data_IF_544318111241
#
_entry.id   IF_544318111241
#
_cell.length_a   1.000
_cell.length_b   1.000
_cell.length_c   1.000
_cell.angle_alpha   90.00
_cell.angle_beta   90.00
_cell.angle_gamma   90.00
#
_symmetry.space_group_name_H-M   'P 1'
#
loop_
_entity.id
_entity.type
_entity.pdbx_description
1 polymer ?
#
# COMPACT_ATOMS: atom_id res chain seq x y z
N UNK A 1 8.26 16.53 1.16
CA UNK A 1 7.92 16.78 1.90
C UNK A 1 6.72 15.24 2.50
N UNK A 2 7.00 15.06 3.41
CA UNK A 2 6.26 14.11 4.60
C UNK A 2 4.83 15.32 4.95
N UNK A 3 3.21 14.74 4.65
CA UNK A 3 2.40 15.26 4.75
C UNK A 3 2.43 15.79 6.97
N UNK A 4 1.98 16.73 7.07
CA UNK A 4 1.49 17.07 8.68
C UNK A 4 1.31 16.17 9.18
N UNK A 5 2.04 15.29 10.21
CA UNK A 5 2.03 14.30 11.08
C UNK A 5 0.94 14.79 11.80
N UNK A 6 -0.69 14.48 11.60
CA UNK A 6 -1.65 14.71 12.43
C UNK A 6 -1.06 13.76 14.13
N UNK A 7 -0.77 14.11 15.18
CA UNK A 7 -0.39 14.20 16.67
C UNK A 7 -0.96 12.95 17.72
N UNK A 8 -2.12 12.52 16.77
CA UNK A 8 -3.12 11.13 16.82
C UNK A 8 -2.40 9.45 16.46
N UNK A 9 -1.48 9.96 14.88
CA UNK A 9 -1.08 8.94 14.26
C UNK A 9 0.31 8.17 14.94
N UNK A 10 0.26 7.12 15.00
CA UNK A 10 1.89 6.16 15.40
C UNK A 10 2.57 6.57 14.13
N UNK A 11 4.21 6.57 14.73
CA UNK A 11 4.78 7.15 13.94
C UNK A 11 5.13 6.39 12.21
N UNK A 12 5.99 6.92 11.58
CA UNK A 12 5.90 6.84 10.32
C UNK A 12 6.58 5.67 10.28
N UNK A 13 6.67 4.33 10.02
CA UNK A 13 7.38 2.96 9.61
C UNK A 13 8.39 3.26 8.55
N UNK A 14 9.41 3.04 8.57
CA UNK A 14 10.11 3.06 6.91
C UNK A 14 9.81 1.87 6.57
N UNK A 15 9.41 2.34 4.78
CA UNK A 15 9.22 1.50 3.79
C UNK A 15 10.51 0.27 3.71
N UNK A 16 9.20 -0.95 3.66
CA UNK A 16 10.01 -2.17 3.85
C UNK A 16 9.74 -2.88 2.51
N UNK A 17 10.27 -3.90 2.23
CA UNK A 17 10.52 -4.66 0.81
C UNK A 17 11.08 -3.94 -0.36
N UNK A 18 11.68 -3.09 -0.44
CA UNK A 18 12.59 -2.05 -1.42
C UNK A 18 11.41 -0.94 -1.86
N UNK A 19 10.50 -0.82 -1.33
CA UNK A 19 9.39 0.04 -1.53
C UNK A 19 10.47 1.55 -1.47
N UNK A 20 10.61 2.15 -2.96
CA UNK A 20 11.09 3.90 -3.04
C UNK A 20 10.04 4.13 -4.42
N UNK A 21 9.24 5.01 -2.91
CA UNK A 21 8.31 5.70 -3.79
C UNK A 21 9.09 7.14 -4.21
N UNK A 22 8.49 7.05 -5.65
CA UNK A 22 9.04 8.82 -6.45
C UNK A 22 7.20 8.58 -6.20
N UNK A 23 7.10 9.99 -6.03
CA UNK A 23 6.04 10.47 -5.86
C UNK A 23 5.96 10.93 -7.91
N UNK A 24 5.22 11.03 -8.06
CA UNK A 24 4.63 11.85 -9.58
C UNK A 24 4.73 13.09 -9.33
N UNK A 25 5.59 14.03 -10.18
CA UNK A 25 6.05 15.56 -10.45
C UNK A 25 4.53 16.26 -10.38
N UNK A 26 3.25 15.50 -10.67
CA UNK A 26 2.12 15.93 -10.49
C UNK A 26 1.67 15.65 -9.41
N UNK A 27 1.11 16.67 -8.51
CA UNK A 27 0.41 16.40 -7.04
C UNK A 27 -1.11 16.09 -7.32
N UNK A 28 -2.41 15.87 -8.24
CA UNK A 28 -2.85 15.43 -8.31
C UNK A 28 -3.21 13.66 -8.62
N UNK A 29 -2.12 13.32 -9.11
CA UNK A 29 -1.45 11.67 -9.36
C UNK A 29 -1.60 10.88 -7.73
N UNK A 30 -1.12 11.59 -7.09
CA UNK A 30 -0.99 10.99 -5.56
C UNK A 30 -2.34 11.03 -4.51
N UNK A 31 -2.16 9.53 -4.52
CA UNK A 31 -3.47 8.69 -3.61
C UNK A 31 -3.70 8.47 -2.09
N UNK A 32 -4.20 9.31 -1.13
CA UNK A 32 -4.24 8.98 -0.12
C UNK A 32 -5.14 8.06 0.44
N UNK A 33 -4.04 6.76 1.36
CA UNK A 33 -5.16 5.91 1.66
C UNK A 33 -4.49 5.56 3.18
N UNK A 34 -5.65 4.98 3.94
CA UNK A 34 -4.60 4.66 5.66
C UNK A 34 -4.51 3.08 5.39
N UNK A 35 -3.83 3.16 6.36
CA UNK A 35 -3.08 1.34 6.48
C UNK A 35 -2.73 1.20 8.04
N UNK A 36 -3.57 0.24 8.52
CA UNK A 36 -3.27 0.35 10.40
C UNK A 36 -3.47 1.44 10.60
N UNK A 37 -3.97 2.67 10.22
CA UNK A 37 -4.53 4.07 10.90
C UNK A 37 -3.51 4.93 10.58
N UNK A 38 -2.51 4.31 9.85
CA UNK A 38 -1.42 5.28 8.62
C UNK A 38 -1.86 5.95 7.69
N UNK A 39 -2.05 7.36 7.63
CA UNK A 39 -2.35 8.25 6.56
C UNK A 39 -0.83 7.46 5.85
N UNK A 40 -1.14 7.45 4.28
CA UNK A 40 0.13 7.49 3.43
C UNK A 40 -0.28 7.71 1.80
N UNK A 41 0.69 8.46 1.16
CA UNK A 41 0.49 9.16 -0.03
C UNK A 41 1.28 7.92 -1.11
N UNK A 42 0.49 7.68 -2.18
CA UNK A 42 0.75 6.66 -3.01
C UNK A 42 0.31 7.14 -4.36
N UNK A 43 1.33 6.70 -5.23
CA UNK A 43 0.77 7.10 -7.02
C UNK A 43 -0.23 6.40 -7.34
N UNK A 44 -1.16 6.88 -8.01
CA UNK A 44 -2.22 6.18 -8.36
C UNK A 44 -1.81 4.62 -9.24
N UNK A 45 -2.45 3.66 -9.37
CA UNK A 45 -2.20 2.71 -9.62
C UNK A 45 -1.63 1.93 -8.71
N UNK A 46 -1.09 1.63 -7.97
CA UNK A 46 -0.19 0.87 -6.97
C UNK A 46 -1.62 0.10 -6.33
N UNK A 47 -1.19 -1.00 -5.98
CA UNK A 47 -1.57 -2.18 -5.41
C UNK A 47 -1.90 -1.34 -3.83
N UNK A 48 -3.15 -2.37 -3.26
CA UNK A 48 -3.12 -2.55 -1.68
C UNK A 48 -1.17 -2.72 -1.29
N UNK A 49 -0.84 -3.87 -1.86
CA UNK A 49 0.29 -4.81 -1.48
C UNK A 49 1.27 -3.59 -1.44
N UNK A 50 1.60 -2.59 -2.27
CA UNK A 50 2.32 -1.56 -2.39
C UNK A 50 2.33 -0.22 -1.73
N UNK A 51 0.77 0.02 -1.63
CA UNK A 51 0.76 0.68 -0.27
C UNK A 51 1.01 0.37 1.08
N UNK A 52 1.31 -0.91 1.23
CA UNK A 52 1.11 -1.49 2.77
C UNK A 52 3.27 -1.13 2.78
N UNK A 53 3.71 -1.81 1.59
CA UNK A 53 4.86 -1.60 1.43
C UNK A 53 5.85 0.02 2.49
N UNK A 54 4.96 0.58 1.72
CA UNK A 54 5.38 2.35 1.62
C UNK A 54 5.09 2.52 3.37
N UNK A 55 3.74 1.78 3.68
CA UNK A 55 3.64 1.99 5.03
C UNK A 55 4.06 1.47 6.11
N UNK A 56 5.23 1.02 5.46
CA UNK A 56 6.13 0.18 6.55
C UNK A 56 5.96 -1.08 7.17
N UNK A 57 4.61 -1.94 6.26
CA UNK A 57 4.00 -3.29 6.68
C UNK A 57 4.28 -4.33 5.55
N UNK A 58 5.02 -4.88 6.02
CA UNK A 58 5.44 -6.13 5.09
C UNK A 58 4.40 -7.24 5.10
N UNK A 59 3.88 -7.32 3.84
CA UNK A 59 2.62 -8.65 3.74
C UNK A 59 3.44 -9.97 3.25
N UNK A 60 2.83 -10.89 3.99
CA UNK A 60 3.68 -11.97 3.64
C UNK A 60 3.60 -12.74 1.77
N UNK A 61 4.01 -12.73 0.78
CA UNK A 61 3.48 -13.21 -0.19
C UNK A 61 4.63 -14.49 -0.67
N UNK A 62 4.05 -14.77 -1.91
CA UNK A 62 5.18 -16.00 -2.25
C UNK A 62 4.78 -15.69 -4.09
N UNK A 63 3.45 -15.72 -4.80
CA UNK A 63 3.93 -15.37 -5.73
C UNK A 63 3.59 -14.26 -6.11
N UNK A 64 4.02 -13.19 -5.64
CA UNK A 64 4.11 -11.08 -6.28
C UNK A 64 5.38 -11.52 -6.25
N UNK A 65 5.51 -10.43 -7.14
CA UNK A 65 7.30 -9.84 -7.27
C UNK A 65 6.88 -8.44 -8.37
N UNK A 66 7.37 -7.80 -7.75
CA UNK A 66 7.39 -5.80 -8.49
C UNK A 66 7.70 -5.85 -10.02
N UNK A 67 8.59 -6.92 -10.49
CA UNK A 67 8.91 -7.10 -11.60
C UNK A 67 8.03 -8.35 -12.67
N UNK A 68 7.29 -8.85 -12.21
CA UNK A 68 6.14 -9.93 -12.71
C UNK A 68 4.95 -9.33 -12.76
N UNK A 69 4.26 -10.06 -14.10
CA UNK A 69 2.91 -9.82 -13.63
C UNK A 69 2.25 -10.58 -12.55
N UNK A 70 1.31 -9.88 -11.87
CA UNK A 70 0.08 -10.05 -10.92
C UNK A 70 -0.51 -11.83 -11.35
N UNK A 71 -0.07 -12.49 -10.37
CA UNK A 71 -0.42 -13.92 -10.55
C UNK A 71 -1.83 -14.21 -9.47
N UNK A 72 -2.03 -13.66 -8.25
CA UNK A 72 -3.07 -14.24 -7.35
C UNK A 72 -3.30 -15.41 -7.06
N UNK A 73 -2.27 -16.43 -7.03
CA UNK A 73 -3.11 -17.63 -7.03
C UNK A 73 -2.47 -18.36 -5.44
N UNK A 74 -1.17 -17.30 -4.37
CA UNK A 74 -1.34 -18.09 -3.58
C UNK A 74 -1.92 -17.52 -1.94
N UNK A 75 -2.57 -16.61 -2.52
CA UNK A 75 -3.87 -15.86 -1.31
C UNK A 75 -2.96 -15.80 0.25
N UNK A 76 -1.55 -15.39 0.57
CA UNK A 76 -1.01 -15.28 1.12
C UNK A 76 -0.90 -14.30 1.90
N UNK A 77 -1.30 -13.21 1.12
CA UNK A 77 -1.14 -11.69 1.14
C UNK A 77 -2.73 -11.05 1.47
N UNK A 78 -3.92 -11.58 1.56
CA UNK A 78 -5.15 -11.54 2.53
C UNK A 78 -4.93 -10.45 3.06
N UNK A 79 -6.01 -9.26 2.83
CA UNK A 79 -6.02 -8.38 3.89
C UNK A 79 -7.28 -7.80 3.89
N UNK A 80 -7.49 -7.22 5.01
CA UNK A 80 -9.34 -6.57 5.28
C UNK A 80 -8.66 -5.36 4.36
N UNK A 81 -10.25 -5.01 4.29
CA UNK A 81 -10.01 -3.63 3.66
C UNK A 81 -11.29 -2.64 3.51
N UNK A 82 -11.42 -1.87 4.43
CA UNK A 82 -12.89 -1.52 4.67
C UNK A 82 -13.66 -1.21 3.39
N UNK A 83 -15.13 -2.01 3.60
CA UNK A 83 -16.08 -1.72 2.42
C UNK A 83 -15.96 -3.20 1.83
N UNK A 84 -15.18 -4.50 2.21
CA UNK A 84 -15.47 -5.43 1.26
C UNK A 84 -15.42 -6.08 2.32
N UNK A 85 -16.43 -7.27 2.25
CA UNK A 85 -17.16 -8.27 2.77
C UNK A 85 -16.10 -9.43 2.83
N UNK A 86 -15.38 -9.34 2.50
CA UNK A 86 -14.49 -10.31 2.63
C UNK A 86 -12.97 -9.95 2.20
N UNK A 87 -11.82 -10.82 3.03
CA UNK A 87 -10.25 -10.28 2.78
C UNK A 87 -10.11 -10.32 1.47
N UNK A 88 -9.27 -9.26 0.81
CA UNK A 88 -8.97 -9.10 -0.61
C UNK A 88 -7.52 -9.76 -0.75
N UNK A 89 -6.89 -9.78 -1.85
CA UNK A 89 -5.75 -9.85 -2.09
C UNK A 89 -5.03 -9.01 -2.30
N UNK A 90 -3.98 -8.28 -1.72
CA UNK A 90 -3.52 -7.18 -1.60
C UNK A 90 -2.51 -6.71 -2.89
N UNK A 91 -2.01 -7.69 -3.57
CA UNK A 91 -1.34 -7.82 -4.37
C UNK A 91 -2.19 -7.83 -5.55
N UNK A 92 -3.65 -7.55 -5.88
CA UNK A 92 -4.01 -7.81 -7.34
C UNK A 92 -5.04 -6.60 -7.12
N UNK A 93 -5.36 -5.81 -5.84
CA UNK A 93 -6.17 -5.00 -5.66
C UNK A 93 -6.23 -3.47 -6.04
N UNK A 94 -6.10 -3.12 -6.53
CA UNK A 94 -5.97 -1.60 -6.74
C UNK A 94 -6.08 -0.79 -4.97
N UNK A 95 -5.32 0.31 -4.97
CA UNK A 95 -5.55 1.11 -3.66
C UNK A 95 -6.30 2.36 -4.49
N UNK A 96 -7.42 1.91 -3.59
CA UNK A 96 -8.57 3.54 -3.81
C UNK A 96 -8.73 3.90 -2.42
N UNK A 97 -9.13 5.74 -2.66
CA UNK A 97 -9.17 6.28 -1.78
C UNK A 97 -10.56 6.04 -0.86
#
# INVERSE_FOLDING_TARGET
AVAPADPELPPPREPVGGARVELPPNPEDALEVFVDGHAVRIPKGFSVLQACEVAGVDIPRFCYHSRLSIAGNCRMCLVEVEKSPKPVASCAMPALP
#
